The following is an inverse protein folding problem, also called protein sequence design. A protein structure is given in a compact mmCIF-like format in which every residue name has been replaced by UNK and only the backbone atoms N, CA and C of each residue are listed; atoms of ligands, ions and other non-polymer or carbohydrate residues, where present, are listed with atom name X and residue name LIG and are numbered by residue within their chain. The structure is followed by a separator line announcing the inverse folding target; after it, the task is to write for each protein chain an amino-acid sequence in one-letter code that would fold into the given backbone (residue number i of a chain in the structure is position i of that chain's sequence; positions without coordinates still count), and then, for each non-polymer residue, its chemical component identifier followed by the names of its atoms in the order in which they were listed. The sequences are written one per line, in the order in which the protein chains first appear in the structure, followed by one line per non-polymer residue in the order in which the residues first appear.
data_IF_179759134460
#
_entry.id   IF_179759134460
#
_cell.length_a   1.000
_cell.length_b   1.000
_cell.length_c   1.000
_cell.angle_alpha   90.00
_cell.angle_beta   90.00
_cell.angle_gamma   90.00
#
_symmetry.space_group_name_H-M   'P 1'
#
loop_
_entity.id
_entity.type
_entity.pdbx_description
1 polymer ?
#
# COMPACT_ATOMS: atom_id res chain seq x y z
N UNK A 1 -17.82 -20.79 -17.65
CA UNK A 1 -17.92 -21.21 -16.77
C UNK A 1 -17.84 -20.73 -15.26
N UNK A 2 -19.43 -19.93 -14.56
CA UNK A 2 -19.15 -18.95 -13.92
C UNK A 2 -18.79 -19.79 -12.65
N UNK A 3 -18.61 -20.36 -12.00
CA UNK A 3 -17.97 -21.09 -10.72
C UNK A 3 -17.81 -20.55 -9.94
N UNK A 4 -19.20 -19.54 -9.89
CA UNK A 4 -18.95 -18.72 -8.31
C UNK A 4 -19.27 -20.15 -7.12
N UNK A 5 -18.27 -19.59 -6.02
CA UNK A 5 -18.15 -21.07 -4.99
C UNK A 5 -19.76 -20.18 -4.01
N UNK A 6 -20.18 -21.18 -3.40
CA UNK A 6 -21.49 -21.07 -2.76
C UNK A 6 -21.28 -20.18 -1.17
N UNK A 7 -22.01 -19.48 -0.85
CA UNK A 7 -21.47 -18.76 0.76
C UNK A 7 -20.66 -19.65 1.57
N UNK A 8 -21.58 -21.13 1.96
CA UNK A 8 -20.91 -22.22 2.49
C UNK A 8 -19.31 -22.43 2.17
N UNK A 9 -19.28 -22.74 1.38
CA UNK A 9 -17.81 -23.21 0.40
C UNK A 9 -16.70 -21.63 0.61
N UNK A 10 -17.24 -20.66 0.71
CA UNK A 10 -16.67 -19.28 1.19
C UNK A 10 -16.09 -18.81 2.76
N UNK A 11 -17.08 -19.82 3.34
CA UNK A 11 -16.73 -19.70 5.18
C UNK A 11 -15.59 -20.86 5.29
N UNK A 12 -16.17 -21.76 4.97
CA UNK A 12 -15.04 -23.01 5.07
C UNK A 12 -13.65 -22.80 4.04
N UNK A 13 -13.63 -22.15 3.22
CA UNK A 13 -12.38 -21.58 2.73
C UNK A 13 -11.46 -20.65 3.66
N UNK A 14 -12.19 -19.60 4.07
CA UNK A 14 -11.77 -18.48 5.00
C UNK A 14 -11.62 -19.33 6.54
N UNK A 15 -11.91 -20.49 6.54
CA UNK A 15 -11.64 -21.13 8.13
C UNK A 15 -10.64 -21.78 8.19
N UNK A 16 -10.36 -22.54 6.58
CA UNK A 16 -8.84 -23.04 6.61
C UNK A 16 -7.35 -22.41 5.90
N UNK A 17 -8.46 -20.76 5.52
CA UNK A 17 -7.07 -19.99 5.22
C UNK A 17 -6.33 -19.51 6.50
N UNK A 18 -7.15 -19.00 7.76
CA UNK A 18 -6.78 -18.61 8.80
C UNK A 18 -6.43 -19.69 9.40
N UNK A 19 -6.50 -20.81 10.20
CA UNK A 19 -6.09 -21.82 9.92
C UNK A 19 -4.99 -22.08 10.03
N UNK A 20 -4.47 -22.14 8.02
CA UNK A 20 -3.06 -22.48 7.80
C UNK A 20 -2.37 -20.76 7.90
N UNK A 21 -2.63 -19.85 8.53
CA UNK A 21 -2.20 -18.43 8.47
C UNK A 21 -1.38 -18.73 9.97
N UNK A 22 -2.11 -19.34 10.94
CA UNK A 22 -1.74 -19.28 12.41
C UNK A 22 -1.23 -20.29 12.74
N UNK A 23 -1.34 -22.06 11.64
CA UNK A 23 -0.06 -22.94 11.60
C UNK A 23 1.40 -22.37 11.22
N UNK A 24 1.56 -21.05 10.61
CA UNK A 24 2.56 -20.68 10.15
C UNK A 24 2.81 -19.44 11.22
N UNK A 25 2.47 -19.15 12.24
CA UNK A 25 2.61 -18.11 12.87
C UNK A 25 2.51 -16.89 12.64
N UNK A 26 1.45 -16.95 12.00
CA UNK A 26 0.97 -15.79 11.05
C UNK A 26 -0.12 -15.19 12.23
N UNK A 27 -0.58 -13.67 11.94
CA UNK A 27 -1.83 -13.55 12.55
C UNK A 27 -2.61 -13.26 11.46
N UNK A 28 -3.43 -14.03 11.65
CA UNK A 28 -4.85 -13.60 10.41
C UNK A 28 -5.61 -12.16 10.35
N UNK A 29 -5.83 -11.37 11.38
CA UNK A 29 -6.40 -10.56 12.02
C UNK A 29 -5.64 -9.28 12.37
N UNK A 30 -5.54 -8.34 12.63
CA UNK A 30 -4.82 -6.72 13.05
C UNK A 30 -5.01 -7.16 14.69
N UNK A 31 -4.21 -6.88 15.21
CA UNK A 31 -4.29 -6.66 16.82
C UNK A 31 -5.03 -5.31 17.19
N UNK A 32 -5.43 -5.36 18.23
CA UNK A 32 -6.58 -4.19 18.86
C UNK A 32 -5.56 -2.85 18.74
N UNK A 33 -4.30 -2.99 19.26
CA UNK A 33 -3.13 -1.79 19.59
C UNK A 33 -2.68 -1.05 18.14
N UNK A 34 -3.05 -2.05 16.63
CA UNK A 34 -2.59 -1.83 15.62
C UNK A 34 -3.75 -1.04 14.78
N UNK A 35 -5.39 -1.00 15.50
CA UNK A 35 -6.19 -0.77 15.23
C UNK A 35 -6.39 0.79 15.70
N UNK A 36 -5.97 0.81 17.12
CA UNK A 36 -6.35 1.60 17.37
C UNK A 36 -4.99 3.16 17.49
N UNK A 37 -4.07 2.50 16.98
CA UNK A 37 -3.07 3.46 16.37
C UNK A 37 -3.58 4.07 14.63
N UNK A 38 -3.93 3.39 14.21
CA UNK A 38 -4.93 4.02 12.75
C UNK A 38 -5.83 4.55 12.67
N UNK A 39 -6.43 4.70 14.09
CA UNK A 39 -7.63 5.80 14.29
C UNK A 39 -6.83 7.14 14.66
N UNK A 40 -5.35 7.02 14.87
CA UNK A 40 -4.58 8.57 15.38
C UNK A 40 -4.15 9.21 13.57
N UNK A 41 -4.18 8.21 12.98
CA UNK A 41 -3.83 9.03 11.46
C UNK A 41 -4.81 9.63 10.31
N UNK A 42 -4.45 10.85 10.84
CA UNK A 42 -6.43 11.61 10.12
C UNK A 42 -5.81 11.83 8.49
N UNK A 43 -4.90 11.59 7.59
CA UNK A 43 -4.41 11.88 6.53
C UNK A 43 -3.21 11.50 5.89
N UNK A 44 -2.84 12.02 4.53
CA UNK A 44 -1.20 11.49 4.21
C UNK A 44 -0.70 12.61 5.32
N UNK A 45 0.74 12.24 5.43
CA UNK A 45 1.66 13.17 5.47
C UNK A 45 2.02 14.52 4.79
N UNK A 46 2.15 15.33 5.17
CA UNK A 46 2.87 16.39 4.97
C UNK A 46 3.78 16.79 5.49
N UNK A 47 5.04 16.57 4.26
CA UNK A 47 6.57 17.02 5.51
C UNK A 47 6.68 18.17 4.50
N UNK A 48 7.16 19.33 5.40
CA UNK A 48 8.17 19.98 4.79
C UNK A 48 9.05 20.12 5.53
N UNK A 49 9.99 19.72 4.84
CA UNK A 49 11.48 19.80 5.38
C UNK A 49 12.68 20.13 4.52
N UNK A 50 13.93 20.61 4.81
CA UNK A 50 15.45 20.99 4.15
C UNK A 50 15.30 19.01 2.94
N UNK A 51 15.58 19.49 2.15
CA UNK A 51 15.49 18.43 0.95
C UNK A 51 14.41 17.73 0.53
N UNK A 52 13.43 18.20 0.53
CA UNK A 52 11.78 17.81 0.07
C UNK A 52 12.05 18.22 -1.32
N UNK A 53 11.70 17.79 -2.36
CA UNK A 53 11.56 18.78 -3.87
C UNK A 53 10.15 18.31 -4.21
N UNK A 54 8.92 19.24 -4.12
CA UNK A 54 8.02 19.24 -4.75
C UNK A 54 8.10 19.01 -6.28
N UNK A 55 7.41 18.12 -6.56
CA UNK A 55 7.46 17.36 -8.02
C UNK A 55 6.31 16.78 -8.14
N UNK A 56 5.04 17.20 -7.74
CA UNK A 56 3.36 17.24 -7.59
C UNK A 56 2.89 18.08 -9.14
N UNK A 57 3.74 18.77 -9.70
CA UNK A 57 3.55 19.21 -11.13
C UNK A 57 3.76 18.64 -12.18
N UNK A 58 4.59 17.19 -11.99
CA UNK A 58 4.67 16.43 -13.00
C UNK A 58 3.79 15.71 -13.73
N UNK A 59 3.91 15.37 -14.88
CA UNK A 59 2.54 14.13 -15.06
C UNK A 59 2.95 12.37 -14.75
N UNK A 60 2.41 12.64 -13.07
CA UNK A 60 2.98 10.97 -12.68
C UNK A 60 1.13 10.20 -13.40
N UNK A 61 2.05 8.99 -13.60
CA UNK A 61 0.70 8.15 -14.12
C UNK A 61 1.13 6.45 -12.97
N UNK A 62 0.18 5.86 -12.58
CA UNK A 62 -0.03 4.61 -12.38
C UNK A 62 -0.38 3.69 -12.90
N UNK A 63 -0.22 2.25 -13.58
CA UNK A 63 -1.31 1.62 -14.00
C UNK A 63 -1.24 0.35 -13.50
N UNK A 64 -2.21 0.33 -13.34
CA UNK A 64 -3.42 -0.68 -12.24
C UNK A 64 -4.55 -1.32 -12.62
N UNK A 65 -4.83 -2.49 -11.75
CA UNK A 65 -6.37 -2.48 -12.33
C UNK A 65 -7.37 -2.29 -11.82
N UNK A 66 -8.81 -1.92 -12.19
CA UNK A 66 -9.63 -1.12 -11.85
C UNK A 66 -10.10 -1.34 -10.51
N UNK A 67 -9.87 -2.89 -9.68
CA UNK A 67 -10.03 -2.79 -8.53
C UNK A 67 -8.92 -2.87 -7.33
N UNK A 68 -7.47 -2.35 -8.07
CA UNK A 68 -6.47 -2.05 -6.83
C UNK A 68 -6.76 -1.03 -6.48
N UNK A 69 -6.36 -1.35 -4.61
CA UNK A 69 -6.10 -0.42 -3.72
C UNK A 69 -4.80 -0.30 -2.81
N UNK A 70 -4.32 -0.80 -3.44
CA UNK A 70 -2.44 -0.68 -3.02
C UNK A 70 -2.06 -0.17 -3.80
N UNK A 71 -2.36 1.42 -4.63
CA UNK A 71 -1.82 2.31 -5.41
C UNK A 71 -0.37 3.40 -4.69
N UNK A 72 0.23 2.13 -4.51
CA UNK A 72 2.09 2.84 -3.62
C UNK A 72 2.67 3.59 -4.82
N UNK A 73 2.57 3.39 -6.03
CA UNK A 73 3.82 3.54 -6.61
C UNK A 73 3.26 4.43 -8.27
N UNK A 74 3.98 5.16 -8.19
CA UNK A 74 3.53 6.06 -9.13
C UNK A 74 5.29 6.20 -10.50
N UNK A 75 4.89 6.76 -11.75
CA UNK A 75 6.27 6.71 -12.98
C UNK A 75 5.95 7.76 -13.33
N UNK A 76 6.66 8.53 -14.06
CA UNK A 76 6.68 10.06 -15.21
C UNK A 76 8.09 9.41 -15.69
N UNK A 77 7.98 9.86 -17.28
CA UNK A 77 9.15 10.32 -17.87
C UNK A 77 9.56 11.48 -18.29
N UNK A 78 10.26 11.74 -18.97
CA UNK A 78 11.26 12.64 -18.96
C UNK A 78 12.10 12.77 -20.64
N UNK A 79 12.04 13.44 -21.34
CA UNK A 79 13.04 13.50 -22.84
C UNK A 79 13.97 14.69 -22.22
N UNK A 80 15.21 14.12 -22.20
CA UNK A 80 16.52 15.39 -21.69
C UNK A 80 17.15 15.88 -23.17
N UNK A 81 17.65 16.83 -22.82
CA UNK A 81 18.13 17.78 -24.12
C UNK A 81 19.21 17.26 -25.05
N UNK A 82 19.55 16.28 -24.37
CA UNK A 82 20.94 14.84 -25.15
C UNK A 82 19.85 13.52 -26.17
N UNK A 83 18.62 13.37 -25.70
CA UNK A 83 17.33 12.51 -26.29
C UNK A 83 17.75 11.40 -25.57
N UNK A 84 18.56 11.52 -24.50
CA UNK A 84 18.15 10.34 -23.14
C UNK A 84 16.49 10.27 -22.60
N UNK A 85 16.25 9.64 -21.83
CA UNK A 85 14.70 9.98 -21.32
C UNK A 85 15.36 9.33 -19.58
N UNK A 86 15.03 10.12 -19.20
CA UNK A 86 14.72 9.82 -17.79
C UNK A 86 13.67 9.02 -17.16
N UNK A 87 13.70 8.51 -16.54
CA UNK A 87 12.79 7.75 -15.87
C UNK A 87 12.46 7.72 -14.04
N UNK A 88 11.83 8.35 -13.85
CA UNK A 88 11.66 8.35 -12.07
C UNK A 88 10.22 7.45 -12.05
N UNK A 89 10.77 7.04 -10.56
CA UNK A 89 9.57 6.43 -9.76
C UNK A 89 9.30 6.79 -8.48
N UNK A 90 7.77 7.29 -8.08
CA UNK A 90 8.15 7.48 -6.63
C UNK A 90 6.99 6.58 -5.62
N UNK A 91 7.59 6.23 -4.55
CA UNK A 91 6.49 5.58 -3.88
C UNK A 91 6.36 5.64 -2.47
N UNK A 92 5.54 5.93 -1.83
CA UNK A 92 4.72 6.02 -0.78
C UNK A 92 5.73 5.77 0.56
N UNK A 93 5.56 6.91 1.11
CA UNK A 93 6.63 7.00 2.23
C UNK A 93 5.88 6.30 3.45
N UNK A 94 6.09 5.42 3.48
CA UNK A 94 4.57 4.87 4.71
C UNK A 94 5.66 4.87 6.30
N UNK A 95 6.63 5.14 5.98
CA UNK A 95 7.54 5.32 7.62
C UNK A 95 7.27 6.71 8.14
N UNK A 96 6.79 7.94 7.41
CA UNK A 96 6.15 8.95 7.35
C UNK A 96 4.61 8.96 8.20
N UNK A 97 4.15 7.84 8.40
CA UNK A 97 2.48 7.51 9.01
C UNK A 97 2.85 6.28 10.15
N UNK A 98 3.85 5.82 9.80
CA UNK A 98 4.00 4.50 10.45
C UNK A 98 5.19 4.55 11.42
N UNK A 99 5.61 4.68 12.00
CA UNK A 99 6.77 4.80 12.93
C UNK A 99 7.46 3.88 13.41
N UNK A 100 8.41 3.75 13.20
CA UNK A 100 9.34 2.43 13.29
C UNK A 100 8.97 1.51 15.29
N UNK A 101 8.66 0.69 15.46
CA UNK A 101 9.10 -0.14 16.81
C UNK A 101 7.23 0.34 17.00
N UNK A 102 6.32 0.64 16.03
CA UNK A 102 4.70 0.74 16.54
C UNK A 102 4.22 -0.35 16.35
N UNK A 103 2.95 -0.39 16.86
CA UNK A 103 2.10 -1.30 16.86
C UNK A 103 1.28 -1.71 15.26
N UNK A 104 1.57 -0.94 14.72
CA UNK A 104 1.17 -1.11 12.94
C UNK A 104 2.37 -1.54 12.33
N UNK A 105 3.64 -1.13 12.96
CA UNK A 105 4.95 -1.74 12.18
C UNK A 105 5.30 -3.26 12.28
#
# INVERSE_FOLDING_TARGET
MNNKLHPHQKEELADLAVAAMRERGLEPEFPKPAIEQLKTIDGPSAEDGAGIVDMTGLLWCSIDNDDSRDLDQLTVSEVLADGSVRIMVAIADVDTLVAKDTPID
#
